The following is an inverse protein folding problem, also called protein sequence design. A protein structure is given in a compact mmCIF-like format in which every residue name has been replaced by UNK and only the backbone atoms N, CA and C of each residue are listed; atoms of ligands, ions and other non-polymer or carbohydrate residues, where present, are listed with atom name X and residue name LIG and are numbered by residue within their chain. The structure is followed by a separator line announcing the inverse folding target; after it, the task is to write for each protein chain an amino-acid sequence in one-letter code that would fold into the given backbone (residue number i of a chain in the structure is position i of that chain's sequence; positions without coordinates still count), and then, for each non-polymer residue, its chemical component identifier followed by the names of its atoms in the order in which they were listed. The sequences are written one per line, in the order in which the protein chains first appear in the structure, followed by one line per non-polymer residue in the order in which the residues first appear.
data_IF_821462031792
#
_entry.id   IF_821462031792
#
_cell.length_a   1.000
_cell.length_b   1.000
_cell.length_c   1.000
_cell.angle_alpha   90.00
_cell.angle_beta   90.00
_cell.angle_gamma   90.00
#
_symmetry.space_group_name_H-M   'P 1'
#
loop_
_entity.id
_entity.type
_entity.pdbx_description
1 polymer ?
#
# COMPACT_ATOMS: atom_id res chain seq x y z
N UNK A 1 -13.01 -8.16 15.33
CA UNK A 1 -13.09 -7.48 13.98
C UNK A 1 -12.51 -8.47 12.72
N UNK A 2 -12.61 -8.33 11.72
CA UNK A 2 -12.24 -9.23 10.26
C UNK A 2 -11.85 -8.12 9.35
N UNK A 3 -10.41 -8.48 8.93
CA UNK A 3 -9.57 -7.71 7.65
C UNK A 3 -9.42 -8.76 6.45
N UNK A 4 -9.06 -8.44 5.56
CA UNK A 4 -8.72 -9.07 4.39
C UNK A 4 -7.62 -8.91 4.21
N UNK A 5 -6.78 -10.27 3.92
CA UNK A 5 -5.28 -10.06 3.95
C UNK A 5 -4.86 -9.77 2.59
N UNK A 6 -4.43 -8.65 2.22
CA UNK A 6 -3.77 -8.07 0.90
C UNK A 6 -3.31 -8.62 0.18
N UNK A 7 -2.08 -9.50 0.20
CA UNK A 7 -2.00 -10.24 -0.42
C UNK A 7 -3.09 -11.48 -1.38
N UNK A 8 -3.41 -12.21 -0.71
CA UNK A 8 -4.34 -13.52 -0.58
C UNK A 8 -5.68 -13.17 -0.68
N UNK A 9 -6.76 -12.32 -0.17
CA UNK A 9 -7.97 -11.60 0.11
C UNK A 9 -8.20 -12.81 1.29
N UNK A 10 -7.44 -13.67 1.70
CA UNK A 10 -8.06 -14.44 2.96
C UNK A 10 -8.50 -13.41 4.07
N UNK A 11 -9.83 -13.77 4.55
CA UNK A 11 -10.36 -13.23 5.95
C UNK A 11 -9.79 -13.75 7.37
N UNK A 12 -9.29 -12.64 7.46
CA UNK A 12 -8.68 -13.35 8.65
C UNK A 12 -8.76 -11.70 10.22
N UNK A 13 -9.11 -13.14 11.62
CA UNK A 13 -9.41 -11.89 12.40
C UNK A 13 -8.18 -11.49 13.09
N UNK A 14 -8.14 -9.78 13.50
CA UNK A 14 -7.50 -9.22 13.43
C UNK A 14 -7.40 -9.56 15.66
N UNK A 15 -6.59 -10.55 15.21
CA UNK A 15 -6.40 -10.90 17.11
C UNK A 15 -5.60 -10.29 17.70
N UNK A 16 -4.61 -10.62 18.92
CA UNK A 16 -3.17 -10.58 19.12
C UNK A 16 -2.88 -11.62 18.61
N UNK A 17 -2.79 -13.13 19.08
CA UNK A 17 -2.81 -14.23 18.35
C UNK A 17 -1.98 -14.48 17.17
N UNK A 18 -2.64 -13.74 15.48
CA UNK A 18 -1.52 -13.45 14.71
C UNK A 18 -0.31 -12.34 14.39
N UNK A 19 0.19 -12.79 14.78
CA UNK A 19 1.70 -11.68 14.83
C UNK A 19 1.77 -10.96 13.16
N UNK A 20 1.59 -12.10 12.39
CA UNK A 20 1.64 -11.06 10.56
C UNK A 20 0.34 -10.48 10.39
N UNK A 21 -0.34 -9.69 11.06
CA UNK A 21 -1.48 -9.23 10.75
C UNK A 21 -1.15 -7.63 10.35
N UNK A 22 -1.87 -6.99 8.78
CA UNK A 22 -3.10 -7.50 8.47
C UNK A 22 -2.79 -8.88 7.46
N UNK A 23 -2.12 -9.29 7.28
CA UNK A 23 -1.60 -10.66 6.46
C UNK A 23 -2.16 -12.11 7.47
N UNK A 24 -2.51 -13.46 6.31
CA UNK A 24 -3.02 -14.55 7.11
C UNK A 24 -1.81 -15.33 7.73
N UNK A 25 -0.37 -15.31 7.08
CA UNK A 25 0.46 -15.51 7.38
C UNK A 25 1.68 -15.00 6.89
N UNK A 26 2.81 -15.54 7.49
CA UNK A 26 4.45 -14.95 7.63
C UNK A 26 4.46 -15.19 5.65
N UNK A 27 4.22 -16.11 4.90
CA UNK A 27 4.58 -16.53 3.70
C UNK A 27 3.53 -14.92 3.20
N UNK A 28 2.59 -14.57 3.17
CA UNK A 28 1.59 -13.21 2.75
C UNK A 28 2.56 -12.00 2.86
N UNK A 29 3.11 -12.16 4.59
CA UNK A 29 4.02 -10.70 4.34
C UNK A 29 4.99 -10.72 3.77
N UNK A 30 6.03 -11.75 3.19
CA UNK A 30 7.29 -11.80 2.93
C UNK A 30 6.76 -11.29 0.91
N UNK A 31 5.72 -12.09 0.85
CA UNK A 31 5.58 -11.65 -1.23
C UNK A 31 4.97 -10.09 -1.13
N UNK A 32 4.58 -9.67 -0.32
CA UNK A 32 4.13 -8.71 -0.11
C UNK A 32 4.88 -7.52 -0.54
N UNK A 33 6.00 -8.00 0.59
CA UNK A 33 7.40 -7.35 0.78
C UNK A 33 8.03 -7.78 -0.30
N UNK A 34 8.50 -8.59 -1.33
CA UNK A 34 9.11 -8.67 -2.19
C UNK A 34 8.32 -8.03 -3.37
N UNK A 35 7.25 -7.90 -3.38
CA UNK A 35 6.41 -6.96 -4.48
C UNK A 35 6.84 -5.67 -4.58
N UNK A 36 6.83 -4.99 -3.32
CA UNK A 36 7.65 -3.67 -3.27
C UNK A 36 9.19 -3.49 -3.55
N UNK A 37 9.74 -4.42 -3.04
CA UNK A 37 11.02 -4.40 -3.61
C UNK A 37 11.67 -4.72 -5.47
N UNK A 38 10.98 -5.22 -5.65
CA UNK A 38 10.75 -5.37 -7.06
C UNK A 38 10.13 -3.95 -7.54
N UNK A 39 9.24 -3.25 -6.83
CA UNK A 39 8.45 -1.81 -7.68
C UNK A 39 7.17 -2.69 -8.68
N UNK A 40 6.61 -3.71 -7.92
CA UNK A 40 5.29 -3.75 -8.74
C UNK A 40 4.64 -3.17 -8.35
N UNK A 41 4.46 -2.78 -7.20
CA UNK A 41 3.26 -1.60 -7.02
C UNK A 41 4.00 -0.15 -7.65
N UNK A 42 2.83 0.34 -8.54
CA UNK A 42 2.80 1.52 -8.59
C UNK A 42 1.61 2.35 -8.73
N UNK A 43 1.92 4.28 -8.08
CA UNK A 43 1.29 4.82 -7.93
C UNK A 43 0.76 5.21 -9.72
N UNK A 44 -0.53 5.43 -10.39
CA UNK A 44 -0.10 6.04 -12.05
C UNK A 44 0.28 7.39 -11.43
N UNK A 45 1.05 8.13 -12.39
CA UNK A 45 1.12 9.31 -12.62
C UNK A 45 -0.59 9.86 -13.18
N UNK A 46 -0.39 11.08 -12.53
CA UNK A 46 -1.40 12.09 -12.82
C UNK A 46 -1.44 13.02 -14.09
N UNK A 47 -1.32 12.69 -15.04
CA UNK A 47 -1.05 13.91 -16.09
C UNK A 47 -1.41 15.01 -15.86
N UNK A 48 -0.64 15.71 -15.12
CA UNK A 48 -0.71 17.25 -14.50
C UNK A 48 0.10 18.32 -15.83
N UNK A 49 -0.90 19.16 -15.90
CA UNK A 49 -0.10 19.88 -16.83
C UNK A 49 0.51 20.87 -16.36
N UNK A 50 1.85 21.21 -17.12
CA UNK A 50 2.71 22.34 -16.46
C UNK A 50 2.16 23.61 -15.69
N UNK A 51 0.86 23.83 -15.89
CA UNK A 51 0.68 24.71 -15.50
C UNK A 51 0.04 24.52 -13.76
N UNK A 52 -0.37 22.97 -13.91
CA UNK A 52 -0.50 22.82 -13.17
C UNK A 52 0.11 22.54 -11.80
N UNK A 53 1.65 21.97 -12.25
CA UNK A 53 2.61 21.62 -11.21
C UNK A 53 3.21 23.21 -10.62
N UNK A 54 2.77 24.38 -11.62
CA UNK A 54 3.71 25.92 -11.06
C UNK A 54 2.11 26.20 -10.07
N UNK A 55 0.69 25.77 -9.78
CA UNK A 55 0.30 26.25 -8.99
C UNK A 55 0.19 25.45 -7.58
N UNK A 56 0.46 23.99 -7.73
CA UNK A 56 1.02 23.05 -6.28
C UNK A 56 2.46 23.88 -6.15
N UNK A 57 3.05 24.36 -6.27
CA UNK A 57 4.66 25.01 -5.85
C UNK A 57 4.16 26.24 -4.82
N UNK A 58 3.34 26.74 -5.69
CA UNK A 58 3.00 28.16 -4.95
C UNK A 58 2.37 27.56 -3.38
N UNK A 59 1.33 27.19 -3.58
CA UNK A 59 0.34 26.27 -2.30
C UNK A 59 1.03 25.75 -1.32
N UNK A 60 1.80 24.90 -1.50
CA UNK A 60 3.07 24.44 -0.64
C UNK A 60 4.07 25.09 -0.23
N UNK A 61 4.60 26.84 -0.60
CA UNK A 61 5.17 27.51 -0.34
C UNK A 61 5.09 28.16 1.15
N UNK A 62 3.70 27.78 1.69
CA UNK A 62 2.88 28.91 2.55
C UNK A 62 3.37 27.87 4.46
#
# INVERSE_FOLDING_TARGET
MKVECPNCKKSVEWSEDNPFRPFCCERCKLIDLGAWANEEYRVPAQNVSPDDLDQLDEITRH
#
